data_IF_489889824419
#
_entry.id   IF_489889824419
#
_cell.length_a   1.000
_cell.length_b   1.000
_cell.length_c   1.000
_cell.angle_alpha   90.00
_cell.angle_beta   90.00
_cell.angle_gamma   90.00
#
_symmetry.space_group_name_H-M   'P 1'
#
loop_
_entity.id
_entity.type
_entity.pdbx_description
1 polymer ?
#
# COMPACT_ATOMS: atom_id res chain seq x y z
N UNK A 1 4.31 -75.99 28.17
CA UNK A 1 2.70 -76.17 28.31
C UNK A 1 2.72 -74.84 29.41
N UNK A 2 1.96 -74.01 29.20
CA UNK A 2 1.29 -72.61 29.77
C UNK A 2 0.37 -72.11 29.11
N UNK A 3 -0.52 -71.52 28.73
CA UNK A 3 -1.12 -70.95 27.27
C UNK A 3 -1.22 -69.24 28.51
N UNK A 4 -1.34 -68.43 27.83
CA UNK A 4 -1.71 -67.19 27.75
C UNK A 4 -1.99 -66.16 26.81
N UNK A 5 -2.86 -66.09 25.63
CA UNK A 5 -4.12 -65.43 25.85
C UNK A 5 -3.56 -63.96 25.24
N UNK A 6 -4.28 -63.55 24.30
CA UNK A 6 -4.78 -61.98 23.89
C UNK A 6 -4.63 -60.63 24.64
N UNK A 7 -4.27 -59.46 24.09
CA UNK A 7 -4.52 -58.35 24.34
C UNK A 7 -4.50 -57.55 22.69
N UNK A 8 -5.68 -57.18 22.13
CA UNK A 8 -5.89 -56.23 21.35
C UNK A 8 -5.70 -55.05 21.35
N UNK A 9 -4.54 -54.15 20.65
CA UNK A 9 -4.16 -53.09 20.82
C UNK A 9 -4.82 -52.65 18.84
N UNK A 10 -5.88 -51.72 19.02
CA UNK A 10 -6.80 -51.28 17.87
C UNK A 10 -5.89 -49.49 18.09
N UNK A 11 -5.21 -49.24 16.76
CA UNK A 11 -4.41 -48.08 17.20
C UNK A 11 -5.67 -47.34 16.12
N UNK A 12 -6.83 -46.61 16.56
CA UNK A 12 -7.45 -45.83 15.96
C UNK A 12 -6.64 -44.50 15.06
N UNK A 13 -6.21 -44.58 14.25
CA UNK A 13 -6.08 -43.41 13.46
C UNK A 13 -6.89 -42.40 13.24
N UNK A 14 -7.37 -41.31 14.34
CA UNK A 14 -7.95 -40.19 14.08
C UNK A 14 -7.53 -39.12 13.30
N UNK A 15 -7.61 -39.51 11.74
CA UNK A 15 -7.16 -38.44 10.83
C UNK A 15 -8.42 -37.09 11.01
N UNK A 16 -7.65 -36.21 12.39
CA UNK A 16 -8.71 -34.77 12.28
C UNK A 16 -7.86 -34.06 11.06
N UNK A 17 -8.95 -34.20 10.03
CA UNK A 17 -8.97 -33.47 9.27
C UNK A 17 -9.82 -31.96 10.01
N UNK A 18 -9.14 -31.33 10.46
CA UNK A 18 -9.80 -29.85 10.35
C UNK A 18 -9.35 -29.37 8.95
N UNK A 19 -10.61 -29.44 8.20
CA UNK A 19 -10.94 -28.68 7.42
C UNK A 19 -11.29 -27.30 7.80
N UNK A 20 -10.19 -26.65 8.02
CA UNK A 20 -10.45 -25.14 8.02
C UNK A 20 -11.30 -24.38 6.98
N UNK A 21 -12.47 -24.31 7.23
CA UNK A 21 -13.41 -23.05 6.36
C UNK A 21 -12.85 -21.97 6.61
N UNK A 22 -11.70 -21.71 6.06
CA UNK A 22 -11.61 -20.36 5.67
C UNK A 22 -12.06 -20.30 4.63
N UNK A 23 -13.27 -19.82 4.89
CA UNK A 23 -14.27 -19.50 3.56
C UNK A 23 -12.95 -18.49 2.15
N UNK A 24 -13.21 -19.45 1.29
CA UNK A 24 -12.71 -18.71 -0.18
C UNK A 24 -12.58 -16.97 0.25
N UNK A 25 -10.88 -16.81 0.33
CA UNK A 25 -10.77 -15.47 0.56
C UNK A 25 -11.33 -14.28 -1.12
N UNK A 26 -12.31 -13.48 -0.23
CA UNK A 26 -12.61 -11.93 -1.01
C UNK A 26 -11.50 -11.46 -1.53
N UNK A 27 -11.51 -12.15 -3.23
CA UNK A 27 -10.63 -11.24 -3.85
C UNK A 27 -11.07 -9.99 -4.59
N UNK A 28 -12.28 -9.55 -4.21
CA UNK A 28 -12.37 -8.05 -4.51
C UNK A 28 -11.72 -7.19 -3.72
N UNK A 29 -11.70 -5.69 -4.52
CA UNK A 29 -11.10 -4.73 -3.96
C UNK A 29 -11.49 -4.35 -2.41
N UNK A 30 -12.64 -4.42 -2.53
CA UNK A 30 -13.35 -3.99 -0.86
C UNK A 30 -12.92 -5.97 0.08
N UNK A 31 -12.59 -6.87 -0.30
CA UNK A 31 -12.62 -7.98 0.22
C UNK A 31 -10.89 -7.94 1.00
N UNK A 32 -10.00 -7.58 0.27
CA UNK A 32 -8.29 -7.12 0.06
C UNK A 32 -8.24 -5.53 1.03
N UNK A 33 -9.20 -4.57 0.98
CA UNK A 33 -9.60 -3.12 2.29
C UNK A 33 -9.75 -4.42 3.22
N UNK A 34 -11.03 -5.02 3.82
CA UNK A 34 -11.07 -5.43 4.58
C UNK A 34 -9.88 -6.62 5.18
N UNK A 35 -9.36 -7.26 4.44
CA UNK A 35 -7.99 -8.31 4.98
C UNK A 35 -7.14 -7.21 5.43
N UNK A 36 -6.72 -6.18 4.65
CA UNK A 36 -5.52 -5.27 5.03
C UNK A 36 -5.76 -4.55 6.47
N UNK A 37 -7.10 -4.31 6.73
CA UNK A 37 -7.52 -3.58 8.01
C UNK A 37 -7.58 -4.02 9.11
N UNK A 38 -7.65 -5.20 8.52
CA UNK A 38 -7.22 -6.44 10.24
C UNK A 38 -5.65 -6.76 9.85
N UNK A 39 -4.86 -6.55 9.60
CA UNK A 39 -3.01 -7.14 9.49
C UNK A 39 -2.02 -5.48 9.55
N UNK A 40 -1.00 -5.40 9.84
CA UNK A 40 -0.30 -4.27 9.62
C UNK A 40 0.05 -3.93 8.38
N UNK A 41 -0.98 -2.95 7.65
CA UNK A 41 -0.65 -2.30 6.90
C UNK A 41 -1.27 -0.82 7.08
N UNK A 42 -0.42 0.28 6.30
CA UNK A 42 -1.03 1.66 6.20
C UNK A 42 -1.90 1.61 5.33
N UNK A 43 -3.21 2.11 5.86
CA UNK A 43 -4.01 2.27 4.83
C UNK A 43 -4.60 3.74 4.69
N UNK A 44 -4.71 3.49 3.28
CA UNK A 44 -5.25 5.34 2.38
C UNK A 44 -6.58 4.48 1.60
N UNK A 45 -7.70 5.73 1.89
CA UNK A 45 -8.86 5.08 1.23
C UNK A 45 -9.07 6.54 0.11
N UNK A 46 -8.83 7.03 -1.04
CA UNK A 46 -9.27 8.31 -1.50
C UNK A 46 -8.29 9.09 -1.28
N UNK A 47 -6.71 8.79 -0.80
CA UNK A 47 -5.87 9.80 -0.15
C UNK A 47 -5.71 10.51 1.20
N UNK A 48 -6.94 9.65 1.57
CA UNK A 48 -6.96 10.12 3.56
C UNK A 48 -6.60 8.54 3.89
N UNK A 49 -5.62 8.85 4.88
CA UNK A 49 -5.13 7.97 5.97
C UNK A 49 -6.32 7.45 6.85
N UNK A 50 -6.73 6.15 6.55
CA UNK A 50 -7.58 5.39 7.73
C UNK A 50 -7.40 4.74 8.56
N UNK A 51 -6.03 4.13 8.40
CA UNK A 51 -5.09 3.39 9.32
C UNK A 51 -3.89 3.22 9.01
N UNK A 52 -3.27 2.71 10.41
CA UNK A 52 -1.22 2.77 10.56
C UNK A 52 -0.80 3.92 10.38
N UNK A 53 -0.90 4.68 11.42
CA UNK A 53 -0.31 5.74 11.17
C UNK A 53 1.21 5.16 11.82
N UNK A 54 0.81 4.96 13.29
CA UNK A 54 1.64 4.02 14.05
C UNK A 54 2.62 3.44 13.68
N UNK A 55 2.40 2.59 12.22
CA UNK A 55 2.80 1.77 11.71
C UNK A 55 4.04 2.61 10.55
N UNK A 56 3.20 3.22 9.73
CA UNK A 56 3.76 3.91 9.16
C UNK A 56 5.54 4.95 10.14
N UNK A 57 4.94 5.55 11.06
CA UNK A 57 5.60 6.10 11.74
C UNK A 57 7.15 5.47 12.47
N UNK A 58 6.85 4.24 12.60
CA UNK A 58 7.93 3.35 13.45
C UNK A 58 8.78 2.88 11.87
N UNK A 59 8.23 2.81 11.02
CA UNK A 59 9.00 2.49 9.79
C UNK A 59 9.87 3.46 9.63
N UNK A 60 9.22 5.07 9.61
CA UNK A 60 9.80 5.88 9.00
C UNK A 60 10.83 6.27 10.18
N UNK A 61 10.90 6.47 11.46
CA UNK A 61 11.93 7.07 12.70
C UNK A 61 13.16 5.38 12.48
N UNK A 62 12.80 4.03 11.76
CA UNK A 62 13.68 3.06 12.09
C UNK A 62 14.03 3.84 10.83
N UNK A 63 13.86 3.59 9.56
CA UNK A 63 14.63 4.29 8.14
C UNK A 63 15.87 5.50 8.73
N UNK A 64 15.25 6.26 9.18
CA UNK A 64 15.93 7.59 9.86
C UNK A 64 17.64 7.31 10.54
N UNK A 65 16.95 6.07 11.30
CA UNK A 65 18.08 5.62 12.23
C UNK A 65 19.01 4.93 11.48
N UNK A 66 18.49 4.63 10.15
CA UNK A 66 19.53 3.94 9.11
C UNK A 66 19.55 2.47 9.18
N UNK A 67 18.37 1.81 10.07
CA UNK A 67 18.21 0.49 10.66
C UNK A 67 17.49 -0.66 8.97
N UNK A 68 17.84 -1.63 8.95
CA UNK A 68 17.18 -2.07 8.17
C UNK A 68 15.27 -2.11 8.68
N UNK A 69 14.37 -2.00 7.53
CA UNK A 69 13.25 -2.17 8.11
C UNK A 69 12.12 -1.97 6.83
N UNK A 70 10.67 -2.44 7.19
CA UNK A 70 9.77 -2.32 5.87
C UNK A 70 8.85 -1.95 6.59
N UNK A 71 7.60 -1.97 5.59
CA UNK A 71 6.04 -1.25 6.04
C UNK A 71 5.09 -2.13 4.90
N UNK A 72 4.47 -2.45 4.87
CA UNK A 72 2.66 -2.69 3.64
C UNK A 72 2.05 -1.72 3.62
N UNK A 73 1.55 -1.13 2.44
CA UNK A 73 0.91 -0.08 2.33
C UNK A 73 -0.26 -0.20 1.44
N UNK A 74 -1.59 -0.12 1.74
CA UNK A 74 -2.60 -0.12 0.87
C UNK A 74 -3.22 0.99 0.23
N UNK A 75 -3.29 1.21 -1.05
CA UNK A 75 -4.02 2.50 -1.71
C UNK A 75 -5.29 2.33 -2.36
N UNK A 76 -6.05 2.27 -1.63
CA UNK A 76 -7.63 2.13 -2.09
C UNK A 76 -8.32 3.41 -3.04
N UNK A 77 -9.05 3.26 -4.07
CA UNK A 77 -9.54 3.81 -4.70
C UNK A 77 -11.18 3.74 -5.16
N UNK A 78 -11.82 4.64 -4.90
CA UNK A 78 -13.07 4.78 -5.62
C UNK A 78 -13.61 5.67 -6.48
N UNK A 79 -14.85 5.65 -7.26
CA UNK A 79 -15.31 6.45 -8.57
C UNK A 79 -16.56 7.38 -7.50
N UNK A 80 -16.31 8.30 -7.62
CA UNK A 80 -17.33 9.25 -7.00
C UNK A 80 -18.08 9.59 -7.90
N UNK A 81 -19.46 9.62 -8.50
CA UNK A 81 -20.03 10.35 -9.75
C UNK A 81 -19.67 11.83 -9.45
N UNK A 82 -19.93 12.40 -8.31
CA UNK A 82 -20.14 13.38 -8.13
C UNK A 82 -18.46 14.50 -8.47
N UNK A 83 -17.31 13.44 -8.14
CA UNK A 83 -16.36 14.01 -8.17
C UNK A 83 -15.56 14.36 -9.44
N UNK A 84 -16.83 13.90 -10.69
CA UNK A 84 -15.86 13.83 -11.64
C UNK A 84 -17.12 13.96 -13.28
N UNK A 85 -16.43 14.55 -14.50
CA UNK A 85 -17.69 14.51 -14.98
C UNK A 85 -18.07 13.16 -15.79
N UNK A 86 -19.70 13.59 -16.32
CA UNK A 86 -20.19 12.08 -15.96
C UNK A 86 -19.53 11.08 -17.16
N UNK A 87 -19.15 11.75 -18.40
CA UNK A 87 -18.21 10.91 -19.49
C UNK A 87 -17.59 10.21 -18.71
N UNK A 88 -16.51 10.72 -17.69
CA UNK A 88 -15.54 10.00 -17.31
C UNK A 88 -16.52 8.64 -16.77
N UNK A 89 -16.96 8.91 -15.51
CA UNK A 89 -17.83 8.29 -14.62
C UNK A 89 -18.22 6.80 -15.93
N UNK A 90 -19.21 7.18 -16.23
CA UNK A 90 -19.80 6.02 -17.78
C UNK A 90 -18.46 5.31 -18.35
N UNK A 91 -17.63 5.67 -18.86
CA UNK A 91 -16.17 5.09 -18.96
C UNK A 91 -15.51 4.08 -18.32
N UNK A 92 -15.08 4.65 -16.86
CA UNK A 92 -14.40 4.14 -16.12
C UNK A 92 -14.80 3.21 -14.59
N UNK A 93 -16.17 2.96 -14.16
CA UNK A 93 -17.03 3.02 -13.17
C UNK A 93 -16.82 1.56 -13.26
N UNK A 94 -16.53 0.73 -13.89
CA UNK A 94 -16.31 -0.64 -13.66
C UNK A 94 -14.63 -1.40 -13.93
N UNK A 95 -13.95 -0.10 -13.33
CA UNK A 95 -12.66 -0.11 -13.46
C UNK A 95 -12.27 -0.17 -11.56
N UNK A 96 -13.28 0.20 -10.81
CA UNK A 96 -13.54 0.80 -9.63
C UNK A 96 -14.49 0.24 -8.69
N UNK A 97 -14.16 -0.64 -7.30
CA UNK A 97 -13.11 -0.24 -6.75
C UNK A 97 -11.80 -0.78 -7.20
N UNK A 98 -10.29 -0.15 -6.67
CA UNK A 98 -9.19 -0.27 -7.36
C UNK A 98 -8.33 -0.45 -5.34
N UNK A 99 -7.68 -1.30 -6.07
CA UNK A 99 -6.26 -1.40 -4.55
C UNK A 99 -5.44 -1.82 -4.98
N UNK A 100 -4.00 -0.99 -4.85
CA UNK A 100 -3.14 -1.45 -5.12
C UNK A 100 -2.52 -1.36 -3.61
N UNK A 101 -1.41 -2.54 -3.63
CA UNK A 101 -0.57 -2.90 -2.24
C UNK A 101 0.52 -2.43 -2.74
N UNK A 102 1.57 -2.07 -1.90
CA UNK A 102 2.76 -1.99 -1.89
C UNK A 102 3.71 -2.35 -0.83
N UNK A 103 4.97 -2.97 -0.93
CA UNK A 103 5.79 -3.13 0.00
C UNK A 103 7.09 -1.84 -0.31
N UNK A 104 7.45 -1.61 1.16
CA UNK A 104 8.15 -0.10 0.99
C UNK A 104 8.82 -0.79 1.99
N UNK A 105 10.70 -1.09 1.53
CA UNK A 105 11.83 -1.09 2.29
C UNK A 105 12.76 -0.45 2.43
N UNK A 106 13.51 -0.84 3.69
CA UNK A 106 14.69 0.09 3.01
C UNK A 106 16.14 -0.68 3.87
N UNK A 107 16.96 -1.09 3.28
CA UNK A 107 18.13 -1.88 3.52
C UNK A 107 19.12 -1.11 4.16
N UNK A 108 19.17 -0.02 4.86
CA UNK A 108 20.51 0.69 5.38
C UNK A 108 20.99 1.65 4.59
N UNK A 109 20.92 1.83 3.26
CA UNK A 109 21.45 2.48 2.30
C UNK A 109 20.36 3.07 1.18
N UNK A 110 19.53 2.19 1.02
CA UNK A 110 18.22 2.42 -0.16
C UNK A 110 17.18 2.08 0.12
N UNK A 111 16.31 2.79 -0.62
CA UNK A 111 14.68 2.47 -0.96
C UNK A 111 14.01 1.49 -1.64
N UNK A 112 13.61 0.29 -1.06
CA UNK A 112 13.46 -0.36 -2.16
C UNK A 112 11.86 -0.61 -2.59
N UNK A 113 10.94 -0.35 -3.70
CA UNK A 113 9.39 0.10 -3.69
C UNK A 113 8.77 -1.30 -4.92
N UNK A 114 8.01 -2.10 -4.06
CA UNK A 114 7.32 -3.26 -4.86
C UNK A 114 5.71 -2.42 -4.95
N UNK A 115 5.05 -2.38 -5.91
CA UNK A 115 3.91 -2.49 -6.08
C UNK A 115 3.10 -3.10 -7.18
N UNK A 116 1.51 -3.49 -6.76
CA UNK A 116 0.85 -4.50 -7.35
C UNK A 116 -0.47 -3.83 -7.34
N UNK A 117 -1.07 -4.33 -8.48
CA UNK A 117 -2.79 -4.13 -8.21
C UNK A 117 -3.03 -5.14 -7.59
N UNK A 118 -3.90 -5.69 -6.34
CA UNK A 118 -4.26 -6.67 -5.78
C UNK A 118 -4.93 -7.43 -6.51
N UNK A 119 -5.58 -7.58 -7.91
CA UNK A 119 -6.10 -8.69 -8.46
C UNK A 119 -4.99 -9.14 -10.02
N UNK A 120 -3.75 -8.52 -9.32
CA UNK A 120 -2.72 -9.22 -10.54
C UNK A 120 -1.94 -9.78 -9.81
N UNK A 121 -0.49 -10.47 -10.29
CA UNK A 121 -0.10 -11.34 -9.68
C UNK A 121 1.82 -10.34 -9.92
N UNK A 122 1.75 -9.47 -11.53
CA UNK A 122 2.52 -8.94 -11.79
C UNK A 122 3.18 -7.85 -10.83
N UNK A 123 4.13 -7.15 -10.74
CA UNK A 123 4.83 -6.15 -10.29
C UNK A 123 3.97 -4.67 -11.21
N UNK A 124 3.52 -3.62 -10.93
CA UNK A 124 3.45 -2.05 -11.39
C UNK A 124 4.50 -1.78 -11.80
N UNK A 125 5.22 -2.13 -10.34
CA UNK A 125 6.14 -1.12 -10.32
C UNK A 125 6.92 -1.78 -9.46
N UNK A 126 8.42 -1.63 -9.50
CA UNK A 126 9.53 -2.58 -8.77
C UNK A 126 11.10 -1.59 -9.43
N UNK A 127 11.50 -0.55 -8.15
CA UNK A 127 12.32 0.69 -8.20
C UNK A 127 13.17 0.44 -6.95
N UNK A 128 14.25 1.51 -6.42
CA UNK A 128 15.22 1.96 -5.63
C UNK A 128 15.27 3.50 -6.05
N UNK A 129 15.30 3.98 -4.71
CA UNK A 129 15.49 5.34 -4.25
C UNK A 129 16.30 5.59 -3.29
N UNK A 130 17.48 6.53 -3.06
CA UNK A 130 18.21 6.91 -2.63
C UNK A 130 17.76 7.57 -0.97
N UNK A 131 16.33 8.56 -1.14
CA UNK A 131 15.95 9.25 -0.29
C UNK A 131 14.67 9.02 -0.02
N UNK A 132 13.97 9.40 1.16
CA UNK A 132 12.61 9.61 1.25
C UNK A 132 12.35 10.56 2.11
N UNK A 133 11.79 11.73 0.97
CA UNK A 133 11.43 13.15 1.60
C UNK A 133 10.37 13.16 1.91
N UNK A 134 9.90 14.16 3.06
CA UNK A 134 9.12 14.32 3.90
C UNK A 134 8.51 15.39 3.33
N UNK A 135 7.52 16.25 2.92
CA UNK A 135 7.13 17.19 2.45
C UNK A 135 5.39 17.08 3.10
N UNK A 136 5.55 18.68 3.77
CA UNK A 136 3.90 19.11 4.22
C UNK A 136 3.66 20.46 3.99
N UNK A 137 2.56 20.90 3.70
CA UNK A 137 2.50 22.19 3.07
C UNK A 137 0.68 22.68 2.98
N UNK A 138 0.19 23.48 2.14
CA UNK A 138 -0.81 23.78 2.10
C UNK A 138 -0.85 23.92 0.31
N UNK A 139 -2.40 22.84 -0.30
CA UNK A 139 -2.29 23.30 -2.01
C UNK A 139 -2.35 24.79 -2.62
N UNK A 140 -1.52 24.81 -3.64
CA UNK A 140 -1.17 26.09 -4.47
C UNK A 140 -2.35 26.38 -5.35
N UNK A 141 -3.60 25.68 -5.00
CA UNK A 141 -4.88 26.18 -6.02
C UNK A 141 -5.93 26.23 -4.63
N UNK A 142 -6.15 27.56 -5.02
CA UNK A 142 -7.37 28.03 -4.17
C UNK A 142 -8.97 26.78 -4.17
N UNK A 143 -9.13 26.09 -5.47
CA UNK A 143 -10.21 25.01 -5.64
C UNK A 143 -9.69 23.74 -4.97
N UNK A 144 -8.66 23.61 -4.16
CA UNK A 144 -7.97 22.17 -3.45
C UNK A 144 -9.21 22.05 -2.57
N UNK A 145 -9.43 20.51 -2.58
CA UNK A 145 -10.56 20.27 -1.62
C UNK A 145 -9.92 19.51 -0.44
N UNK A 146 -8.89 19.64 -0.09
CA UNK A 146 -8.03 19.57 1.22
C UNK A 146 -7.29 21.05 1.67
N UNK A 147 -6.86 21.39 2.41
CA UNK A 147 -6.35 22.10 3.67
C UNK A 147 -5.09 22.09 3.76
N UNK A 148 -4.61 20.65 3.57
CA UNK A 148 -2.79 20.62 4.10
C UNK A 148 -2.89 19.34 3.43
N UNK A 149 -1.30 19.06 3.02
CA UNK A 149 -0.59 17.56 2.87
C UNK A 149 0.15 17.31 3.92
N UNK A 150 0.29 15.76 4.21
CA UNK A 150 1.46 15.09 4.71
C UNK A 150 2.22 14.07 3.53
N UNK A 151 3.03 14.46 2.50
CA UNK A 151 3.47 13.72 1.82
C UNK A 151 4.94 12.94 1.98
N UNK A 152 4.97 11.72 1.91
CA UNK A 152 6.53 11.31 1.71
C UNK A 152 6.92 10.49 0.50
N UNK A 153 7.97 10.98 0.07
CA UNK A 153 7.87 11.15 -1.76
C UNK A 153 9.55 10.48 -1.78
N UNK A 154 9.57 9.48 -2.34
CA UNK A 154 10.95 8.79 -3.06
C UNK A 154 11.84 9.15 -4.27
N UNK A 155 12.73 9.69 -3.82
CA UNK A 155 13.72 10.63 -4.61
C UNK A 155 15.53 10.12 -4.91
N UNK A 156 15.87 10.63 -6.02
CA UNK A 156 17.02 10.18 -6.32
C UNK A 156 18.26 11.62 -5.68
N UNK A 157 17.32 12.82 -5.60
CA UNK A 157 17.83 13.69 -4.88
C UNK A 157 17.13 14.62 -4.28
N UNK A 158 17.93 14.81 -2.99
CA UNK A 158 17.17 15.32 -1.56
C UNK A 158 17.45 17.12 -1.88
N UNK A 159 18.18 17.28 -2.97
CA UNK A 159 17.52 19.26 -3.23
C UNK A 159 16.22 18.98 -3.86
N UNK A 160 15.34 18.55 -4.05
CA UNK A 160 14.46 18.74 -4.92
C UNK A 160 13.40 19.10 -4.06
N UNK A 161 12.44 20.08 -4.19
CA UNK A 161 11.13 20.56 -3.37
C UNK A 161 10.34 19.96 -3.94
N UNK A 162 9.02 20.33 -2.92
CA UNK A 162 7.74 19.49 -3.50
C UNK A 162 6.96 19.90 -4.59
N UNK A 163 7.38 21.42 -4.80
CA UNK A 163 7.06 22.05 -5.97
C UNK A 163 7.98 21.67 -7.06
N UNK A 164 9.32 21.54 -7.36
CA UNK A 164 9.68 21.21 -8.53
C UNK A 164 9.05 19.46 -8.98
N UNK A 165 9.05 18.69 -7.84
CA UNK A 165 7.71 17.37 -8.06
C UNK A 165 6.66 17.91 -9.02
N UNK A 166 5.85 18.76 -8.49
CA UNK A 166 4.65 18.92 -8.97
C UNK A 166 4.85 19.80 -10.59
N UNK A 167 5.83 20.52 -10.64
CA UNK A 167 6.23 21.08 -11.94
C UNK A 167 6.48 19.92 -12.98
N UNK A 168 7.34 19.05 -12.56
CA UNK A 168 7.78 18.02 -13.60
C UNK A 168 6.54 17.26 -13.70
N UNK A 169 5.84 17.09 -13.09
CA UNK A 169 4.63 15.89 -13.37
C UNK A 169 3.23 16.91 -14.18
N UNK A 170 3.27 18.30 -14.27
CA UNK A 170 2.67 18.85 -14.94
C UNK A 170 2.94 19.58 -16.19
N UNK A 171 4.77 19.73 -16.38
CA UNK A 171 5.52 19.97 -17.79
C UNK A 171 5.16 19.66 -18.73
N UNK A 172 5.05 19.69 -19.71
CA UNK A 172 5.23 19.64 -21.17
C UNK A 172 6.67 19.61 -22.22
N UNK A 173 7.54 19.89 -20.99
CA UNK A 173 8.86 20.00 -21.51
C UNK A 173 10.01 18.68 -21.23
N UNK A 174 10.30 18.41 -22.07
CA UNK A 174 11.08 17.33 -22.05
C UNK A 174 12.70 17.66 -20.88
N UNK A 175 12.16 16.75 -20.23
CA UNK A 175 14.18 16.64 -19.06
C UNK A 175 13.25 17.64 -17.87
N UNK A 176 11.91 17.82 -17.68
CA UNK A 176 11.58 18.50 -16.50
C UNK A 176 11.11 17.32 -15.41
N UNK A 177 10.51 16.40 -16.03
CA UNK A 177 10.74 15.58 -15.23
C UNK A 177 11.49 14.37 -14.36
N UNK A 178 11.10 14.91 -12.83
CA UNK A 178 11.89 14.35 -12.30
C UNK A 178 11.51 13.17 -11.60
N UNK A 179 12.67 11.90 -11.83
CA UNK A 179 12.09 10.68 -11.36
C UNK A 179 11.64 10.77 -9.56
N UNK A 180 10.54 10.13 -9.10
CA UNK A 180 10.16 10.06 -7.85
C UNK A 180 8.83 9.32 -7.79
N UNK A 181 8.27 8.59 -6.49
CA UNK A 181 7.42 7.55 -6.17
C UNK A 181 6.81 8.30 -4.91
N UNK A 182 5.43 8.93 -5.17
CA UNK A 182 4.80 8.73 -4.05
C UNK A 182 4.02 8.19 -3.30
N UNK A 183 4.73 7.36 -1.93
CA UNK A 183 4.65 6.22 -0.92
C UNK A 183 3.14 6.73 0.04
N UNK A 184 3.01 7.93 0.43
CA UNK A 184 2.64 8.21 1.63
C UNK A 184 2.08 9.61 0.63
N UNK A 185 0.31 9.40 0.86
CA UNK A 185 -0.14 11.09 0.48
C UNK A 185 -1.07 10.78 1.30
N UNK A 186 -1.50 12.15 2.35
CA UNK A 186 -2.31 12.14 3.05
C UNK A 186 -3.33 13.76 2.74
N UNK A 187 -4.00 13.47 2.47
CA UNK A 187 -4.63 14.56 2.25
C UNK A 187 -5.80 15.11 3.07
N UNK A 188 -5.67 16.52 4.11
CA UNK A 188 -6.03 16.52 5.17
C UNK A 188 -6.80 17.81 4.65
N UNK A 189 -8.19 17.67 5.42
CA UNK A 189 -9.53 18.69 5.50
C UNK A 189 -9.28 19.51 6.68
#
# INVERSE_FOLDING_TARGET
MVKRSFFIILAALCLFLSACSAGTPDTSADGVLNQVKKEDYVVFEDLRLTSGKRIWNKFYRTAMEGDHCSVNIAHYYTLDKNSVSEEYYEAEKDNYPVIYLAELSFDGNEYNIKVWNSNKTELDTDRTYKYLMHYTGEPNSPDAVFSSYDNYVLVNDNTVTYEDIQWGMYSSQLGDYIDHYSVYIDHID
#
